data_IF_334350355870
#
_entry.id   IF_334350355870
#
_cell.length_a   1.000
_cell.length_b   1.000
_cell.length_c   1.000
_cell.angle_alpha   90.00
_cell.angle_beta   90.00
_cell.angle_gamma   90.00
#
_symmetry.space_group_name_H-M   'P 1'
#
loop_
_entity.id
_entity.type
_entity.pdbx_description
1 polymer ?
#
# COMPACT_ATOMS: atom_id res chain seq x y z
N UNK A 1 -0.07 4.71 7.64
CA UNK A 1 -0.41 4.90 6.72
C UNK A 1 -0.22 6.57 6.64
N UNK A 2 -0.05 7.19 7.94
CA UNK A 2 -0.04 8.82 8.08
C UNK A 2 0.90 9.47 6.44
N UNK A 3 0.01 10.20 6.14
CA UNK A 3 -1.15 11.36 6.28
C UNK A 3 -2.60 10.49 5.72
N UNK A 4 -2.50 9.74 4.98
CA UNK A 4 -3.82 9.70 4.38
C UNK A 4 -4.63 8.37 5.82
N UNK A 5 -4.05 7.66 6.39
CA UNK A 5 -5.22 7.42 7.65
C UNK A 5 -4.17 8.20 9.30
N UNK A 6 -5.26 8.67 10.24
CA UNK A 6 -4.34 8.50 11.73
C UNK A 6 -4.71 7.44 12.08
N UNK A 7 -4.01 7.01 13.48
CA UNK A 7 -4.12 6.32 14.57
C UNK A 7 -5.21 5.76 15.07
N UNK A 8 -6.30 6.94 15.11
CA UNK A 8 -7.51 6.77 15.62
C UNK A 8 -8.34 6.68 14.94
N UNK A 9 -8.16 6.48 13.72
CA UNK A 9 -9.56 6.44 12.54
C UNK A 9 -9.65 4.66 12.58
N UNK A 10 -11.11 4.35 12.35
CA UNK A 10 -11.57 3.40 12.61
C UNK A 10 -12.32 3.30 10.77
N UNK A 11 -11.59 1.99 10.36
CA UNK A 11 -11.86 1.68 8.98
C UNK A 11 -13.22 0.42 8.65
N UNK A 12 -13.49 1.06 7.44
CA UNK A 12 -14.31 -0.60 6.86
C UNK A 12 -13.77 -1.29 5.79
N UNK A 13 -13.42 -2.58 6.14
CA UNK A 13 -12.83 -2.92 5.10
C UNK A 13 -13.43 -4.06 4.23
N UNK A 14 -13.43 -4.40 2.75
CA UNK A 14 -14.52 -5.24 1.67
C UNK A 14 -13.11 -6.68 2.03
N UNK A 15 -13.68 -7.45 2.31
CA UNK A 15 -13.23 -8.90 2.77
C UNK A 15 -13.15 -9.80 1.70
N UNK A 16 -14.24 -9.37 0.36
CA UNK A 16 -14.12 -10.50 -0.15
C UNK A 16 -14.50 -10.01 -1.69
N UNK A 17 -13.60 -8.29 -1.80
CA UNK A 17 -13.50 -8.08 -3.10
C UNK A 17 -12.40 -8.93 -3.88
N UNK A 18 -11.22 -9.28 -3.04
CA UNK A 18 -10.26 -10.15 -3.78
C UNK A 18 -10.63 -11.68 -4.25
N UNK A 19 -12.01 -11.77 -4.02
CA UNK A 19 -12.56 -13.08 -4.48
C UNK A 19 -12.71 -13.13 -5.91
N UNK A 20 -12.95 -11.83 -6.54
CA UNK A 20 -13.36 -11.40 -7.86
C UNK A 20 -12.79 -10.42 -8.99
N UNK A 21 -11.90 -10.01 -8.05
CA UNK A 21 -10.78 -8.53 -8.81
C UNK A 21 -9.44 -8.83 -7.95
N UNK A 22 -8.61 -8.51 -8.52
CA UNK A 22 -6.88 -8.50 -7.97
C UNK A 22 -7.10 -7.29 -7.92
N UNK A 23 -5.84 -6.67 -6.78
CA UNK A 23 -5.71 -5.74 -5.88
C UNK A 23 -4.89 -4.86 -7.21
N UNK A 24 -5.40 -3.50 -7.35
CA UNK A 24 -4.56 -2.82 -8.11
C UNK A 24 -4.03 -1.86 -7.30
N UNK A 25 -2.67 -0.94 -8.04
CA UNK A 25 -1.96 -0.05 -7.59
C UNK A 25 -2.73 1.29 -7.12
N UNK A 26 -2.52 1.46 -5.68
CA UNK A 26 -3.32 2.68 -5.28
C UNK A 26 -4.08 2.23 -4.24
N UNK A 27 -4.70 1.06 -4.29
CA UNK A 27 -5.33 -0.11 -3.36
C UNK A 27 -4.77 0.46 -1.55
N UNK A 28 -5.38 0.49 -0.85
CA UNK A 28 -5.19 0.21 0.77
C UNK A 28 -5.58 -0.91 0.97
N UNK A 29 -4.90 -1.68 1.84
CA UNK A 29 -4.99 -3.49 1.87
C UNK A 29 -5.06 -3.55 3.10
N UNK A 30 -5.05 -4.86 4.01
CA UNK A 30 -5.62 -4.88 5.36
C UNK A 30 -4.53 -6.20 5.11
N UNK A 31 -3.26 -6.80 5.65
CA UNK A 31 -2.83 -8.15 5.62
C UNK A 31 -1.96 -8.54 6.96
N UNK A 32 -2.23 -10.10 7.42
CA UNK A 32 -1.45 -10.54 8.00
C UNK A 32 0.00 -10.55 8.48
N UNK A 33 0.45 -10.11 9.38
CA UNK A 33 1.85 -9.99 8.56
C UNK A 33 2.17 -10.97 9.50
N UNK A 34 1.89 -10.84 10.89
CA UNK A 34 2.29 -12.68 12.04
C UNK A 34 0.44 -12.59 12.77
N UNK A 35 0.73 -14.05 13.02
CA UNK A 35 -0.70 -14.39 13.56
C UNK A 35 -1.15 -12.83 14.82
N UNK A 36 -2.09 -12.74 14.57
CA UNK A 36 -2.97 -11.87 15.93
C UNK A 36 -2.02 -10.18 15.20
N UNK A 37 -1.34 -10.15 14.38
CA UNK A 37 -1.28 -9.00 13.52
C UNK A 37 -1.34 -8.34 12.23
N UNK A 38 -2.34 -7.55 12.33
CA UNK A 38 -2.50 -6.83 10.83
C UNK A 38 -1.57 -5.57 10.88
N UNK A 39 -1.17 -5.43 9.13
CA UNK A 39 -0.68 -4.13 8.51
C UNK A 39 -1.60 -3.75 7.58
N UNK A 40 -1.66 -2.25 7.44
CA UNK A 40 -2.33 -1.37 6.60
C UNK A 40 -1.52 -1.12 5.60
N UNK A 41 -1.28 -0.87 4.31
CA UNK A 41 -0.58 -1.07 3.17
C UNK A 41 -1.23 -0.41 2.35
N UNK A 42 -0.59 0.61 1.19
CA UNK A 42 -1.25 0.34 -0.29
C UNK A 42 -0.21 -0.28 -1.37
N UNK A 43 -0.78 -0.32 -2.03
CA UNK A 43 -0.62 -1.33 -3.48
C UNK A 43 0.68 -0.81 -4.09
N UNK A 44 1.69 -0.92 -4.59
CA UNK A 44 2.51 -0.16 -5.49
C UNK A 44 2.70 -1.08 -6.48
N UNK A 45 3.38 -2.14 -6.38
CA UNK A 45 3.53 -3.21 -7.42
C UNK A 45 2.60 -4.77 -7.34
N UNK A 46 1.95 -4.93 -8.65
CA UNK A 46 1.67 -6.08 -8.34
C UNK A 46 2.31 -7.42 -9.73
N UNK A 47 1.72 -8.52 -9.57
CA UNK A 47 3.06 -9.67 -9.76
C UNK A 47 3.57 -9.32 -11.33
N UNK A 48 4.44 -9.24 -11.94
CA UNK A 48 5.20 -8.94 -13.07
C UNK A 48 5.69 -7.78 -12.93
N UNK A 49 5.22 -6.53 -12.08
CA UNK A 49 5.90 -5.29 -11.94
C UNK A 49 7.51 -5.19 -11.82
N UNK A 50 7.69 -4.40 -12.62
CA UNK A 50 9.37 -3.90 -11.38
C UNK A 50 9.24 -2.62 -11.05
N UNK A 51 9.38 -2.70 -9.66
CA UNK A 51 9.23 -1.61 -8.65
C UNK A 51 11.06 -1.27 -8.46
N UNK A 52 11.02 0.35 -8.49
CA UNK A 52 12.20 0.35 -8.37
C UNK A 52 12.34 2.12 -7.32
N UNK A 53 12.86 2.30 -6.58
CA UNK A 53 13.27 3.53 -5.82
C UNK A 53 14.77 4.29 -5.80
N UNK A 54 14.16 5.85 -6.79
CA UNK A 54 15.39 6.53 -7.37
C UNK A 54 15.11 7.73 -6.61
N UNK A 55 15.98 8.58 -6.08
CA UNK A 55 15.87 9.84 -5.98
C UNK A 55 14.55 10.41 -5.20
N UNK A 56 14.13 9.64 -4.19
CA UNK A 56 12.96 9.71 -3.25
C UNK A 56 11.40 9.53 -3.97
N UNK A 57 11.73 8.98 -5.29
CA UNK A 57 10.27 8.43 -6.19
C UNK A 57 10.23 6.92 -6.29
N UNK A 58 9.75 6.70 -6.50
CA UNK A 58 8.92 5.03 -7.24
C UNK A 58 8.65 5.22 -8.43
N UNK A 59 9.31 4.07 -9.30
CA UNK A 59 9.10 4.16 -10.28
C UNK A 59 8.38 2.40 -10.33
N UNK A 60 7.29 2.31 -11.29
CA UNK A 60 6.93 1.05 -11.46
C UNK A 60 6.89 1.21 -13.23
N UNK A 61 7.57 -0.09 -14.02
CA UNK A 61 7.69 -0.46 -14.91
C UNK A 61 8.38 0.59 -15.75
N UNK A 62 9.38 0.98 -15.33
CA UNK A 62 10.08 2.33 -15.56
C UNK A 62 9.30 3.50 -15.89
N UNK A 63 8.31 3.76 -15.25
CA UNK A 63 7.51 4.87 -14.83
C UNK A 63 7.18 5.33 -13.76
N UNK A 64 7.09 7.00 -14.06
CA UNK A 64 7.15 7.49 -12.84
C UNK A 64 5.52 7.10 -11.57
N UNK A 65 5.39 6.82 -10.83
CA UNK A 65 4.40 6.80 -10.37
C UNK A 65 4.07 7.84 -9.54
N UNK A 66 2.85 8.50 -9.95
CA UNK A 66 1.55 9.98 -9.46
C UNK A 66 1.66 9.19 -7.93
N UNK A 67 2.08 9.69 -6.72
CA UNK A 67 1.73 9.81 -5.26
C UNK A 67 1.05 11.08 -4.59
N UNK A 68 0.08 11.90 -4.86
CA UNK A 68 -0.48 13.12 -4.66
C UNK A 68 -0.72 12.91 -3.02
N UNK A 69 -0.79 11.29 -2.50
CA UNK A 69 -1.52 10.88 -1.30
C UNK A 69 -0.51 11.57 -0.12
N UNK A 70 0.69 11.33 -0.44
CA UNK A 70 2.45 11.76 0.09
C UNK A 70 2.53 12.93 0.81
N UNK A 71 3.02 13.18 1.78
CA UNK A 71 3.50 14.80 2.26
C UNK A 71 4.41 15.14 1.25
N UNK A 72 4.86 16.35 1.12
CA UNK A 72 6.11 16.73 0.66
C UNK A 72 7.27 16.33 1.55
N UNK A 73 8.52 16.74 0.30
CA UNK A 73 9.55 16.05 0.98
C UNK A 73 9.89 14.85 2.32
N UNK A 74 9.32 14.03 1.91
CA UNK A 74 9.29 12.86 2.34
C UNK A 74 10.67 11.89 1.40
N UNK A 75 11.37 11.74 2.59
CA UNK A 75 12.61 11.56 2.13
C UNK A 75 12.87 9.63 1.77
N UNK A 76 13.73 9.28 0.91
CA UNK A 76 13.36 7.40 0.56
C UNK A 76 14.84 6.98 0.49
N UNK A 77 15.34 5.97 0.76
CA UNK A 77 16.00 5.56 0.65
C UNK A 77 16.14 4.52 -1.47
N UNK A 78 17.44 4.75 -1.65
CA UNK A 78 17.09 4.04 -3.02
C UNK A 78 16.76 2.36 -3.10
N UNK A 79 15.92 1.89 -3.93
CA UNK A 79 15.51 0.58 -3.41
C UNK A 79 15.44 0.16 -4.79
N UNK A 80 16.07 -1.56 -5.36
CA UNK A 80 15.90 -2.35 -6.00
C UNK A 80 16.67 -2.15 -7.06
N UNK A 81 16.24 -2.12 -8.63
CA UNK A 81 14.90 -2.80 -8.77
C UNK A 81 14.68 -4.15 -8.21
N UNK A 82 13.28 -4.29 -8.21
CA UNK A 82 12.95 -5.66 -7.78
C UNK A 82 11.60 -5.91 -9.03
N UNK A 83 11.64 -7.15 -9.19
CA UNK A 83 10.16 -7.96 -9.86
C UNK A 83 9.32 -8.80 -9.41
N UNK A 84 8.09 -8.32 -9.26
CA UNK A 84 7.01 -8.28 -8.17
C UNK A 84 6.70 -10.06 -8.46
N UNK A 85 6.65 -11.38 -7.61
CA UNK A 85 6.80 -12.57 -8.33
C UNK A 85 4.99 -12.92 -8.74
N UNK A 86 4.56 -13.51 -9.46
CA UNK A 86 3.64 -14.31 -9.24
C UNK A 86 2.69 -14.60 -7.72
N UNK A 87 1.25 -14.19 -7.93
CA UNK A 87 0.67 -14.11 -6.98
C UNK A 87 1.34 -13.66 -4.91
N UNK A 88 2.03 -12.08 -5.43
CA UNK A 88 2.40 -11.73 -4.60
C UNK A 88 2.07 -10.35 -4.92
N UNK A 89 2.60 -9.44 -4.29
CA UNK A 89 2.21 -7.50 -4.23
C UNK A 89 3.24 -7.04 -3.49
N UNK A 90 3.81 -5.50 -4.05
CA UNK A 90 4.55 -5.52 -3.25
C UNK A 90 4.04 -3.95 -2.35
N UNK A 91 3.98 -3.91 -1.18
CA UNK A 91 3.40 -2.82 -0.66
C UNK A 91 4.36 -2.07 0.08
N UNK A 92 4.04 -0.53 0.40
CA UNK A 92 4.42 0.47 0.95
C UNK A 92 3.56 1.55 2.05
N UNK A 93 4.14 1.83 2.98
CA UNK A 93 3.22 2.79 3.54
C UNK A 93 3.40 4.05 3.35
N UNK A 94 2.45 5.01 3.44
CA UNK A 94 2.44 6.55 3.03
C UNK A 94 3.23 6.84 3.82
N UNK A 95 3.44 7.17 5.21
CA UNK A 95 4.29 7.62 5.99
C UNK A 95 6.09 7.03 5.54
N UNK A 96 6.46 7.36 4.29
CA UNK A 96 7.85 6.11 3.60
C UNK A 96 8.88 6.71 4.30
N UNK A 97 9.26 7.76 5.12
CA UNK A 97 10.41 8.06 5.80
C UNK A 97 10.48 7.02 7.81
N UNK A 98 8.99 6.34 7.64
CA UNK A 98 8.99 5.08 9.17
C UNK A 98 7.91 4.31 8.65
N UNK A 99 7.73 3.68 7.65
CA UNK A 99 7.14 2.45 7.79
C UNK A 99 7.79 0.90 7.28
N UNK A 100 7.15 0.06 8.17
CA UNK A 100 7.65 -1.54 8.03
C UNK A 100 6.54 -1.81 6.95
N UNK A 101 7.37 -1.98 5.70
CA UNK A 101 6.61 -2.35 4.14
C UNK A 101 7.84 -3.63 3.84
N UNK A 102 7.48 -3.54 2.31
CA UNK A 102 8.07 -4.38 1.52
C UNK A 102 9.73 -3.94 1.04
N UNK A 103 9.80 -2.82 1.20
CA UNK A 103 11.22 -2.15 1.51
C UNK A 103 12.09 -3.56 2.29
N UNK A 104 11.57 -3.75 3.42
CA UNK A 104 12.31 -3.73 4.65
C UNK A 104 12.10 -5.58 4.43
N UNK A 105 13.67 -6.63 4.88
CA UNK A 105 13.66 -7.73 4.46
C UNK A 105 12.37 -8.83 5.62
N UNK A 106 12.20 -8.30 6.76
CA UNK A 106 11.42 -8.89 7.48
C UNK A 106 9.73 -8.64 6.93
N UNK A 107 9.54 -8.20 6.19
CA UNK A 107 7.96 -7.86 5.50
C UNK A 107 8.49 -8.95 4.17
N UNK A 108 9.07 -8.03 3.05
CA UNK A 108 8.98 -8.54 1.41
C UNK A 108 8.03 -8.50 0.62
N UNK A 109 7.75 -9.37 0.39
CA UNK A 109 6.52 -8.93 -1.14
C UNK A 109 5.23 -10.16 0.07
N UNK A 110 4.32 -9.77 -0.23
CA UNK A 110 3.30 -9.93 0.46
C UNK A 110 2.46 -10.74 -0.20
N UNK A 111 2.00 -12.26 -0.05
CA UNK A 111 1.00 -12.80 -0.74
C UNK A 111 -0.38 -12.45 -0.35
N UNK A 112 -0.54 -12.80 -1.91
CA UNK A 112 -2.39 -12.17 -2.16
C UNK A 112 -3.07 -13.46 -1.12
N UNK A 113 -2.40 -14.44 -0.53
CA UNK A 113 -3.36 -14.83 0.36
C UNK A 113 -2.92 -14.56 1.47
N UNK A 114 -2.86 -13.68 2.11
CA UNK A 114 -2.48 -12.87 3.65
C UNK A 114 -3.28 -11.45 3.52
N UNK A 115 -3.57 -11.63 2.38
CA UNK A 115 -4.41 -10.25 2.33
C UNK A 115 -6.11 -10.66 3.15
N UNK A 116 -6.02 -9.80 3.98
CA UNK A 116 -7.66 -10.13 4.39
C UNK A 116 -8.68 -9.01 3.56
N UNK A 117 -8.66 -7.91 2.89
CA UNK A 117 -9.43 -7.25 2.18
C UNK A 117 -8.92 -5.99 1.92
N UNK A 118 -9.58 -5.34 1.32
CA UNK A 118 -9.42 -3.73 0.92
C UNK A 118 -10.00 -2.64 2.36
N UNK A 119 -9.33 -1.99 2.28
CA UNK A 119 -9.80 -0.51 3.05
C UNK A 119 -10.59 0.22 2.42
N UNK A 120 -12.07 1.12 2.22
CA UNK A 120 -12.75 1.48 1.23
C UNK A 120 -13.28 2.41 2.22
N UNK A 121 -13.05 2.80 3.53
CA UNK A 121 -14.23 3.52 4.04
C UNK A 121 -14.30 3.79 5.66
N UNK A 122 -13.60 5.38 5.91
CA UNK A 122 -13.15 5.82 7.54
C UNK A 122 -14.41 5.94 8.03
N UNK A 123 -14.78 4.71 8.92
CA UNK A 123 -16.29 5.70 9.82
C UNK A 123 -16.00 6.38 11.30
N UNK A 124 -14.74 6.39 11.79
CA UNK A 124 -14.65 6.74 13.28
C UNK A 124 -13.03 7.32 12.99
N UNK A 125 -13.00 8.77 13.45
CA UNK A 125 -14.37 9.39 14.16
C UNK A 125 -15.18 10.00 13.26
N UNK A 126 -16.43 10.44 13.50
CA UNK A 126 -17.64 10.50 12.74
C UNK A 126 -17.32 11.98 11.72
N UNK A 127 -16.86 12.69 12.04
CA UNK A 127 -15.98 13.94 11.77
C UNK A 127 -14.88 14.03 10.36
N UNK A 128 -14.52 13.21 10.56
CA UNK A 128 -13.59 12.50 9.76
C UNK A 128 -13.74 11.26 8.86
N UNK A 129 -15.06 11.54 8.76
CA UNK A 129 -15.96 10.04 8.21
C UNK A 129 -15.78 10.24 6.35
N UNK A 130 -15.28 9.52 5.55
CA UNK A 130 -14.76 10.18 4.23
C UNK A 130 -14.19 8.44 3.64
N UNK A 131 -14.86 8.44 2.12
CA UNK A 131 -14.43 7.02 1.04
C UNK A 131 -12.80 7.13 0.91
N UNK A 132 -11.91 5.98 0.80
CA UNK A 132 -10.75 5.80 0.59
C UNK A 132 -10.69 6.07 -0.81
N UNK A 133 -10.06 6.19 -1.80
CA UNK A 133 -9.92 6.10 -3.15
C UNK A 133 -8.55 5.45 -3.44
N UNK A 134 -8.69 4.93 -4.54
CA UNK A 134 -7.54 4.38 -5.31
C UNK A 134 -6.55 5.32 -5.66
N UNK A 135 -6.27 6.35 -5.01
CA UNK A 135 -5.40 8.04 -5.70
C UNK A 135 -4.38 7.86 -6.96
N UNK A 136 -3.31 6.80 -6.48
CA UNK A 136 -2.79 6.26 -7.79
C UNK A 136 -3.32 5.91 -8.85
N UNK A 137 -4.72 5.35 -9.17
CA UNK A 137 -4.90 4.55 -10.38
C UNK A 137 -5.92 5.77 -11.23
N UNK A 138 -6.05 7.06 -10.56
CA UNK A 138 -6.61 8.26 -11.03
C UNK A 138 -5.73 9.09 -12.30
N UNK A 139 -4.68 9.08 -11.97
CA UNK A 139 -3.35 9.31 -12.34
C UNK A 139 -2.88 9.33 -14.11
#
# INVERSE_FOLDING_TARGET
MYPTLNETERLMVNKIIYRFDQPEIGDIVVFEYQPGRDFIKRVIGSAGDKVEILGGRVFVNDQLLEEPYLLENMEMNDFGPVEVPAGYLFLMGDYRINSMDSRDPRVGFVSLEDLKGRAFYIFWPPWEARVIGSEAAEQ
#
